data_IF_716514618048
#
_entry.id   IF_716514618048
#
_cell.length_a   1.000
_cell.length_b   1.000
_cell.length_c   1.000
_cell.angle_alpha   90.00
_cell.angle_beta   90.00
_cell.angle_gamma   90.00
#
_symmetry.space_group_name_H-M   'P 1'
#
loop_
_entity.id
_entity.type
_entity.pdbx_description
1 polymer ?
#
# COMPACT_ATOMS: atom_id res chain seq x y z
N UNK A 1 -6.44 -3.30 -0.30
CA UNK A 1 -8.14 -3.96 0.16
C UNK A 1 -8.50 -4.56 1.27
N UNK A 2 -7.72 -5.50 1.77
CA UNK A 2 -7.73 -6.33 2.99
C UNK A 2 -7.98 -5.48 4.75
N UNK A 3 -7.10 -4.21 4.65
CA UNK A 3 -7.22 -3.24 5.59
C UNK A 3 -8.19 -2.38 5.51
N UNK A 4 -8.73 -1.73 4.34
CA UNK A 4 -9.68 -0.90 4.04
C UNK A 4 -10.94 -1.64 4.01
N UNK A 5 -11.19 -2.78 3.86
CA UNK A 5 -12.41 -3.47 4.36
C UNK A 5 -12.76 -3.77 5.73
N UNK A 6 -11.41 -4.39 6.52
CA UNK A 6 -11.45 -4.55 7.84
C UNK A 6 -11.73 -2.64 8.46
N UNK A 7 -11.21 -1.26 7.90
CA UNK A 7 -11.37 -0.38 8.34
C UNK A 7 -13.33 0.09 8.28
N UNK A 8 -13.91 -0.40 7.01
CA UNK A 8 -15.03 -0.29 6.63
C UNK A 8 -16.02 -1.38 7.84
N UNK A 9 -15.32 -2.08 7.79
CA UNK A 9 -16.28 -3.27 9.12
C UNK A 9 -16.39 -2.74 10.48
N UNK A 10 -15.67 -1.59 10.90
CA UNK A 10 -15.26 -1.70 12.16
C UNK A 10 -15.83 -0.17 12.02
N UNK A 11 -16.38 0.89 11.03
CA UNK A 11 -16.77 1.88 11.17
C UNK A 11 -17.71 2.30 12.28
N UNK A 12 -18.55 1.39 12.75
CA UNK A 12 -19.10 1.92 13.98
C UNK A 12 -18.53 1.10 15.48
N UNK A 13 -17.67 0.41 15.14
CA UNK A 13 -16.92 -0.32 16.16
C UNK A 13 -16.52 0.87 17.50
N UNK A 14 -16.97 0.88 18.56
CA UNK A 14 -16.88 2.42 19.45
C UNK A 14 -15.31 1.71 19.94
N UNK A 15 -14.16 3.00 19.91
CA UNK A 15 -13.06 2.82 20.03
C UNK A 15 -12.06 2.35 18.92
N UNK A 16 -12.54 1.90 17.67
CA UNK A 16 -11.73 1.28 16.60
C UNK A 16 -10.99 2.25 16.13
N UNK A 17 -9.49 2.14 15.89
CA UNK A 17 -8.50 3.00 15.29
C UNK A 17 -8.19 2.75 13.85
N UNK A 18 -8.47 3.38 13.04
CA UNK A 18 -8.04 3.32 11.64
C UNK A 18 -6.70 3.00 11.57
N UNK A 19 -6.88 1.67 10.43
CA UNK A 19 -5.16 1.36 10.68
C UNK A 19 -4.84 1.12 8.70
N UNK A 20 -3.53 1.65 8.26
CA UNK A 20 -2.87 2.23 7.34
C UNK A 20 -1.84 1.62 6.92
N UNK A 21 -1.60 1.19 5.48
CA UNK A 21 -1.03 0.11 5.68
C UNK A 21 -0.03 1.11 4.89
N UNK A 22 1.41 0.96 5.89
CA UNK A 22 2.96 1.35 5.44
C UNK A 22 3.65 0.38 4.17
N UNK A 23 3.71 1.50 3.11
CA UNK A 23 4.38 0.87 2.12
C UNK A 23 5.88 1.27 1.61
N UNK A 24 6.57 0.93 1.79
CA UNK A 24 7.91 1.15 1.40
C UNK A 24 8.87 0.82 0.44
N UNK A 25 9.56 1.53 -0.58
CA UNK A 25 10.39 0.95 -1.30
C UNK A 25 11.79 0.00 -0.80
N UNK A 26 11.72 -0.82 -1.59
CA UNK A 26 12.73 -1.79 -1.59
C UNK A 26 14.03 -1.30 -2.06
N UNK A 27 14.30 -0.48 -2.70
CA UNK A 27 15.54 0.06 -3.60
C UNK A 27 16.04 0.59 -2.14
N UNK A 28 17.08 0.13 -2.43
CA UNK A 28 18.26 0.87 -1.09
C UNK A 28 19.64 1.49 -1.75
N UNK A 29 19.26 1.26 -3.63
CA UNK A 29 20.21 1.96 -3.88
C UNK A 29 20.15 3.11 -4.21
N UNK A 30 21.37 4.07 -3.22
CA UNK A 30 21.43 5.35 -2.84
C UNK A 30 22.10 5.79 -4.64
N UNK A 31 22.13 6.92 -4.79
CA UNK A 31 22.96 7.11 -6.41
C UNK A 31 23.92 7.12 -6.53
N UNK A 32 24.76 6.94 -5.16
CA UNK A 32 26.41 6.40 -5.36
C UNK A 32 26.29 5.27 -5.15
N UNK A 33 25.28 4.11 -4.40
CA UNK A 33 25.57 2.73 -4.88
C UNK A 33 25.20 2.32 -6.30
N UNK A 34 24.25 2.84 -6.79
CA UNK A 34 23.94 2.39 -8.31
C UNK A 34 25.56 3.00 -9.04
N UNK A 35 26.06 4.25 -9.09
CA UNK A 35 26.87 4.91 -9.75
C UNK A 35 27.93 4.11 -9.52
N UNK A 36 28.75 3.18 -8.36
CA UNK A 36 29.45 2.46 -7.70
C UNK A 36 29.54 0.90 -8.80
N UNK A 37 28.07 0.63 -8.89
CA UNK A 37 28.26 -0.56 -9.63
C UNK A 37 28.12 -0.45 -10.82
N UNK A 38 27.37 0.73 -11.53
CA UNK A 38 28.02 0.96 -13.11
C UNK A 38 29.35 0.81 -13.52
N UNK A 39 30.53 1.88 -12.47
CA UNK A 39 31.79 1.83 -12.43
C UNK A 39 32.18 0.23 -12.68
N UNK A 40 31.93 -0.36 -11.91
CA UNK A 40 32.55 -1.65 -11.95
C UNK A 40 31.71 -2.48 -12.94
N UNK A 41 30.74 -2.18 -13.27
CA UNK A 41 30.31 -2.99 -14.62
C UNK A 41 30.84 -2.07 -16.07
N UNK A 42 31.38 -1.13 -16.04
CA UNK A 42 31.99 -1.13 -17.28
C UNK A 42 33.69 -1.80 -17.17
N UNK A 43 33.66 -1.42 -16.10
CA UNK A 43 35.62 -1.99 -16.65
C UNK A 43 35.53 -3.60 -15.70
N UNK A 44 34.84 -4.07 -15.18
CA UNK A 44 34.72 -5.68 -15.53
C UNK A 44 33.59 -6.26 -16.13
N UNK A 45 33.67 -7.25 -16.65
CA UNK A 45 32.39 -8.34 -17.31
C UNK A 45 31.70 -8.99 -16.28
N UNK A 46 30.88 -7.47 -15.65
CA UNK A 46 29.68 -8.16 -14.97
C UNK A 46 28.39 -7.89 -15.35
N UNK A 47 27.38 -8.95 -15.53
CA UNK A 47 25.95 -8.41 -15.92
C UNK A 47 25.59 -7.15 -14.88
N UNK A 48 24.85 -6.22 -15.63
CA UNK A 48 24.42 -5.36 -15.54
C UNK A 48 23.47 -5.81 -13.99
N UNK A 49 23.83 -5.52 -12.60
CA UNK A 49 22.74 -5.17 -11.73
C UNK A 49 21.05 -3.95 -12.24
N UNK A 50 20.18 -5.30 -12.46
CA UNK A 50 19.47 -4.52 -12.32
C UNK A 50 18.52 -4.64 -11.20
N UNK A 51 18.41 -3.36 -11.07
CA UNK A 51 18.19 -3.10 -9.49
C UNK A 51 16.20 -2.46 -9.24
N UNK A 52 15.81 -3.83 -9.36
CA UNK A 52 14.34 -3.58 -9.67
C UNK A 52 13.71 -2.81 -8.49
N UNK A 53 13.54 -1.88 -8.89
CA UNK A 53 12.79 -0.75 -7.74
C UNK A 53 11.44 -1.71 -7.21
N UNK A 54 11.23 -2.60 -6.12
CA UNK A 54 10.23 -2.90 -5.64
C UNK A 54 9.29 -2.28 -4.50
N UNK A 55 8.70 -2.29 -4.41
CA UNK A 55 6.92 -2.23 -3.55
C UNK A 55 6.99 -2.98 -2.83
N UNK A 56 7.61 -3.08 -0.90
CA UNK A 56 6.91 -3.87 -0.21
C UNK A 56 5.81 -3.31 1.28
N UNK A 57 5.32 -3.97 1.52
CA UNK A 57 4.32 -3.61 2.57
C UNK A 57 5.64 -4.42 4.07
N UNK A 58 5.79 -3.32 4.82
CA UNK A 58 6.50 -3.11 5.93
C UNK A 58 5.99 -2.81 7.04
N UNK A 59 4.65 -2.63 7.30
CA UNK A 59 3.93 -3.04 8.27
C UNK A 59 2.39 -2.64 7.90
N UNK A 60 1.80 -2.46 9.14
CA UNK A 60 0.01 -1.68 9.71
C UNK A 60 0.57 -0.78 10.63
N UNK A 61 0.16 0.58 10.37
CA UNK A 61 -0.01 1.40 11.52
C UNK A 61 -1.19 2.64 11.52
N UNK A 62 -1.24 2.36 12.74
CA UNK A 62 -2.27 3.39 13.30
C UNK A 62 -2.60 4.71 13.67
N UNK A 63 -3.75 5.35 12.94
CA UNK A 63 -3.87 6.35 12.56
C UNK A 63 -3.73 6.88 13.94
N UNK A 64 -3.03 8.10 14.09
CA UNK A 64 -2.93 8.67 15.74
C UNK A 64 -4.46 9.62 16.09
N UNK A 65 -4.95 9.79 14.68
CA UNK A 65 -6.41 10.77 14.72
C UNK A 65 -7.22 9.94 15.91
N UNK A 66 -7.80 11.11 16.66
CA UNK A 66 -8.95 10.27 17.42
C UNK A 66 -10.32 10.23 17.28
N UNK A 67 -11.03 9.51 17.15
CA UNK A 67 -12.46 9.29 17.09
C UNK A 67 -13.55 10.71 17.64
N UNK A 68 -14.77 10.78 17.28
CA UNK A 68 -15.47 12.13 17.91
C UNK A 68 -15.89 11.86 18.97
N UNK A 69 -16.42 12.19 20.06
CA UNK A 69 -16.75 11.77 21.17
C UNK A 69 -18.21 12.08 21.06
N UNK A 70 -18.88 10.91 21.33
CA UNK A 70 -20.48 10.63 21.72
C UNK A 70 -21.05 9.70 22.81
N UNK A 71 -21.96 10.87 23.28
CA UNK A 71 -22.51 10.95 24.61
C UNK A 71 -23.52 9.97 24.77
N UNK A 72 -23.31 8.48 25.28
CA UNK A 72 -23.85 7.10 25.28
C UNK A 72 -23.76 6.55 26.76
N UNK A 73 -24.45 7.20 28.10
CA UNK A 73 -24.09 6.71 28.98
C UNK A 73 -24.47 5.24 29.83
N UNK A 74 -25.38 4.67 28.70
CA UNK A 74 -25.73 3.13 28.86
C UNK A 74 -25.03 2.55 27.97
N UNK A 75 -23.42 2.89 27.52
CA UNK A 75 -22.45 2.03 26.91
C UNK A 75 -22.01 1.59 27.84
N UNK A 76 -21.22 -0.20 27.47
CA UNK A 76 -20.19 -0.35 28.54
C UNK A 76 -18.98 -0.34 28.16
N UNK A 77 -18.41 0.33 27.01
CA UNK A 77 -17.26 1.33 27.17
C UNK A 77 -17.46 2.88 26.82
N UNK A 78 -18.71 3.18 27.93
CA UNK A 78 -18.77 4.37 28.57
C UNK A 78 -17.47 4.86 29.43
N UNK A 79 -17.08 6.08 28.97
CA UNK A 79 -16.14 6.69 30.52
C UNK A 79 -16.53 7.24 31.35
N UNK A 80 -16.77 7.50 32.72
CA UNK A 80 -17.03 8.28 33.97
C UNK A 80 -17.75 9.19 33.25
N UNK A 81 -17.87 9.83 32.34
CA UNK A 81 -18.83 10.65 31.89
C UNK A 81 -19.79 10.90 31.00
N UNK A 82 -19.61 9.18 30.24
CA UNK A 82 -20.66 8.88 30.03
C UNK A 82 -20.17 9.13 28.39
N UNK A 83 -19.45 9.32 28.21
CA UNK A 83 -18.85 9.34 26.79
C UNK A 83 -18.14 7.78 25.81
N UNK A 84 -18.32 7.74 24.92
CA UNK A 84 -17.74 6.82 23.92
C UNK A 84 -16.95 7.43 22.93
N UNK A 85 -15.66 6.99 22.46
CA UNK A 85 -14.73 7.21 21.17
C UNK A 85 -15.75 6.81 19.72
N UNK A 86 -16.16 7.43 18.90
CA UNK A 86 -16.65 6.82 17.43
C UNK A 86 -15.31 6.30 17.30
N UNK A 87 -15.19 5.57 16.00
CA UNK A 87 -14.28 4.76 15.14
C UNK A 87 -13.73 6.20 14.46
N UNK A 88 -12.19 6.38 13.94
CA UNK A 88 -11.49 7.63 13.33
C UNK A 88 -11.60 6.90 11.60
N UNK A 89 -12.79 6.11 11.49
CA UNK A 89 -12.31 6.09 10.07
C UNK A 89 -13.59 6.28 9.25
N UNK A 90 -13.43 7.05 7.88
CA UNK A 90 -14.21 7.57 6.98
C UNK A 90 -14.55 6.67 6.22
N UNK A 91 -15.96 6.37 5.96
CA UNK A 91 -15.83 5.50 5.01
C UNK A 91 -15.64 6.07 3.07
N UNK A 92 -16.26 7.27 3.34
CA UNK A 92 -15.52 8.07 1.47
C UNK A 92 -14.03 8.03 1.30
N UNK A 93 -13.00 8.25 2.46
CA UNK A 93 -11.99 7.81 2.43
C UNK A 93 -11.83 6.51 1.71
N UNK A 94 -12.12 5.43 2.75
CA UNK A 94 -11.56 3.88 2.48
C UNK A 94 -12.38 3.36 1.38
N UNK A 95 -13.50 4.04 0.93
CA UNK A 95 -13.82 3.66 -0.22
C UNK A 95 -12.97 3.81 -1.85
N UNK A 96 -12.47 5.38 -1.53
CA UNK A 96 -11.69 5.79 -2.68
C UNK A 96 -10.43 4.99 -2.40
N UNK A 97 -9.68 4.62 -1.50
CA UNK A 97 -8.49 4.29 -1.09
C UNK A 97 -8.53 2.71 -2.32
N UNK A 98 -9.95 2.15 -1.81
CA UNK A 98 -10.33 0.58 -2.42
C UNK A 98 -10.78 0.47 -4.01
N UNK A 99 -10.93 1.86 -4.37
CA UNK A 99 -11.06 2.14 -5.72
C UNK A 99 -9.35 2.32 -6.73
N UNK A 100 -9.19 3.15 -6.31
CA UNK A 100 -7.94 3.43 -6.52
C UNK A 100 -6.86 2.45 -6.42
N UNK A 101 -6.56 1.23 -5.82
CA UNK A 101 -5.99 0.15 -5.48
C UNK A 101 -6.32 -0.58 -6.13
N UNK A 102 -7.67 -0.59 -6.72
CA UNK A 102 -8.39 -1.77 -7.59
C UNK A 102 -7.83 -1.24 -9.53
N UNK A 103 -7.68 0.15 -9.55
CA UNK A 103 -7.45 0.41 -10.30
C UNK A 103 -6.34 0.79 -10.98
N UNK A 104 -4.82 0.26 -9.80
CA UNK A 104 -3.67 0.41 -9.70
C UNK A 104 -3.19 -1.00 -10.04
N UNK A 105 -4.18 -1.71 -9.47
CA UNK A 105 -3.75 -3.65 -10.05
C UNK A 105 -4.31 -3.86 -11.51
N UNK A 106 -5.77 -3.60 -11.94
CA UNK A 106 -5.95 -3.32 -13.62
C UNK A 106 -4.80 -3.16 -14.11
N UNK A 107 -4.25 -1.80 -14.05
CA UNK A 107 -3.49 -1.23 -14.87
C UNK A 107 -2.29 -2.45 -14.83
N UNK A 108 -1.79 -2.88 -14.02
CA UNK A 108 -0.34 -3.55 -13.62
C UNK A 108 -1.01 -4.78 -14.38
N UNK A 109 -1.76 -5.15 -14.24
CA UNK A 109 -1.94 -6.38 -15.26
C UNK A 109 -2.15 -6.30 -16.88
N UNK A 110 -3.08 -4.90 -17.21
CA UNK A 110 -2.98 -4.57 -18.34
C UNK A 110 -1.62 -4.44 -18.86
N UNK A 111 -0.53 -4.06 -17.98
CA UNK A 111 1.01 -3.65 -18.75
C UNK A 111 1.37 -5.12 -19.32
N UNK A 112 1.46 -6.24 -17.83
CA UNK A 112 1.59 -7.84 -17.94
C UNK A 112 1.28 -8.53 -19.33
N UNK A 113 0.04 -8.07 -19.28
CA UNK A 113 -0.78 -8.38 -20.77
C UNK A 113 -0.07 -8.61 -21.99
N UNK A 114 0.11 -6.68 -22.18
CA UNK A 114 0.93 -5.87 -23.51
C UNK A 114 2.47 -6.46 -23.35
N UNK A 115 2.81 -7.17 -22.14
CA UNK A 115 4.52 -7.13 -22.55
C UNK A 115 4.63 -8.50 -22.85
N UNK A 116 3.73 -9.39 -22.26
CA UNK A 116 3.75 -11.03 -22.92
C UNK A 116 3.52 -10.60 -24.64
N UNK A 117 2.43 -10.23 -24.80
CA UNK A 117 1.83 -9.93 -26.02
C UNK A 117 3.28 -9.58 -26.81
N UNK A 118 3.50 -8.23 -26.41
CA UNK A 118 5.16 -8.18 -26.88
C UNK A 118 6.24 -9.19 -27.65
N UNK A 119 6.66 -9.83 -26.25
CA UNK A 119 7.69 -11.08 -26.16
C UNK A 119 6.76 -12.21 -27.30
N UNK A 120 5.85 -12.55 -27.48
CA UNK A 120 5.11 -13.40 -28.35
C UNK A 120 5.43 -13.39 -29.70
N UNK A 121 5.11 -11.41 -29.92
CA UNK A 121 5.14 -10.80 -31.19
C UNK A 121 6.93 -11.00 -31.82
N UNK A 122 7.63 -10.74 -30.56
CA UNK A 122 8.96 -10.85 -30.88
C UNK A 122 9.78 -12.33 -31.25
N UNK A 123 8.89 -13.36 -30.49
CA UNK A 123 9.51 -14.84 -31.09
C UNK A 123 9.07 -15.12 -32.32
N UNK A 124 7.67 -14.50 -33.01
CA UNK A 124 6.96 -15.20 -34.05
C UNK A 124 7.81 -13.99 -35.23
N UNK A 125 8.56 -12.78 -35.09
CA UNK A 125 9.31 -12.43 -36.35
C UNK A 125 10.54 -12.79 -36.00
N UNK A 126 11.08 -13.50 -35.17
CA UNK A 126 12.70 -14.06 -34.89
C UNK A 126 12.97 -15.33 -35.68
N UNK A 127 11.51 -15.99 -35.82
CA UNK A 127 11.71 -17.67 -36.26
C UNK A 127 11.37 -17.52 -38.14
#
# INVERSE_FOLDING_TARGET
MDISSRNIANLDTPNYVRKIPLVVSTDRSSFLSVMNEMKESVFGAGTMPYSSGSVAMAGIVEDPTLGDKIYKPGHPDADENGYIRASNVDPLVEITDAIMAQRAFEASLAIITMSKSMADKAATIGS
#
